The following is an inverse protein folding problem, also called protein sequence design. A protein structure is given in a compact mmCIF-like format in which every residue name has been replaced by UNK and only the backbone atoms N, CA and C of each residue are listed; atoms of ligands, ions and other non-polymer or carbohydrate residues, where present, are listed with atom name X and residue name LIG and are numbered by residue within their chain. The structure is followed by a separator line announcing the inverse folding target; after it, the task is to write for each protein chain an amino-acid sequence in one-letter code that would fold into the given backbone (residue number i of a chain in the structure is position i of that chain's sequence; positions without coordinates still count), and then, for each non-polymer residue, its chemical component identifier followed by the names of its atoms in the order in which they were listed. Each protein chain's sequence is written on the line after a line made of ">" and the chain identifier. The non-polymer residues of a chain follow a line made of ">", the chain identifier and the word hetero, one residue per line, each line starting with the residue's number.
data_IF_688433006389
#
_entry.id   IF_688433006389
#
_cell.length_a   1.000
_cell.length_b   1.000
_cell.length_c   1.000
_cell.angle_alpha   90.00
_cell.angle_beta   90.00
_cell.angle_gamma   90.00
#
_symmetry.space_group_name_H-M   'P 1'
#
loop_
_entity.id
_entity.type
_entity.pdbx_description
1 polymer ?
#
# COMPACT_ATOMS: atom_id res chain seq x y z
N UNK A 1 -20.88 -22.71 18.10
CA UNK A 1 -20.29 -21.59 18.32
C UNK A 1 -19.02 -21.79 19.35
N UNK A 2 -17.69 -22.12 18.72
CA UNK A 2 -16.75 -22.71 20.48
C UNK A 2 -16.75 -20.95 21.02
N UNK A 3 -16.31 -21.21 22.12
CA UNK A 3 -15.75 -19.82 23.12
C UNK A 3 -14.71 -19.99 22.33
N UNK A 4 -14.16 -18.69 22.03
CA UNK A 4 -12.77 -17.97 22.40
C UNK A 4 -11.59 -18.65 22.98
N UNK A 5 -10.81 -18.91 22.46
CA UNK A 5 -9.32 -19.16 23.93
C UNK A 5 -8.39 -20.51 23.55
N UNK A 6 -7.33 -20.80 23.88
CA UNK A 6 -6.62 -21.83 23.87
C UNK A 6 -7.79 -23.11 24.18
N UNK A 7 -7.45 -23.98 23.72
CA UNK A 7 -8.21 -25.65 23.90
C UNK A 7 -6.91 -26.80 23.46
N UNK A 8 -7.17 -27.69 24.47
CA UNK A 8 -5.94 -28.52 24.40
C UNK A 8 -6.77 -29.62 23.78
N UNK A 9 -6.00 -30.30 23.03
CA UNK A 9 -6.08 -31.35 21.96
C UNK A 9 -5.19 -32.50 22.70
N UNK A 10 -6.09 -33.82 22.91
CA UNK A 10 -4.76 -34.75 24.25
C UNK A 10 -5.58 -36.18 22.95
N UNK A 11 -4.23 -36.59 22.50
CA UNK A 11 -4.72 -37.75 22.01
C UNK A 11 -3.98 -38.73 22.50
N UNK A 12 -3.30 -39.82 21.25
CA UNK A 12 -2.63 -41.11 21.94
C UNK A 12 -2.06 -42.16 20.20
N UNK A 13 -0.89 -42.32 20.07
CA UNK A 13 -0.46 -42.83 18.94
C UNK A 13 -0.37 -44.00 19.47
N UNK A 14 -0.74 -45.47 18.88
CA UNK A 14 -0.85 -46.78 19.44
C UNK A 14 0.04 -47.31 17.83
N UNK A 15 1.70 -48.10 18.22
CA UNK A 15 1.90 -48.71 17.11
C UNK A 15 2.47 -49.83 17.59
N UNK A 16 2.54 -50.55 16.91
CA UNK A 16 2.39 -52.00 16.80
C UNK A 16 4.40 -52.68 16.49
N UNK A 17 5.44 -53.22 16.87
CA UNK A 17 6.27 -53.45 16.37
C UNK A 17 6.15 -54.79 16.58
N UNK A 18 6.26 -55.88 15.10
CA UNK A 18 6.23 -57.24 14.83
C UNK A 18 4.70 -58.01 15.50
N UNK A 19 5.52 -58.64 16.33
CA UNK A 19 4.18 -59.52 17.31
C UNK A 19 4.20 -58.88 18.52
N UNK A 20 4.66 -57.81 18.92
CA UNK A 20 5.16 -57.21 20.67
C UNK A 20 4.09 -56.74 20.70
N UNK A 21 3.64 -55.93 22.19
CA UNK A 21 2.50 -55.47 22.61
C UNK A 21 2.51 -54.42 22.25
N UNK A 22 1.55 -53.53 21.91
CA UNK A 22 1.28 -52.32 21.27
C UNK A 22 1.66 -51.05 22.35
N UNK A 23 2.87 -50.29 22.01
CA UNK A 23 3.22 -49.05 22.72
C UNK A 23 2.70 -48.16 22.43
N UNK A 24 1.90 -47.73 23.24
CA UNK A 24 0.95 -46.12 23.45
C UNK A 24 1.88 -45.09 23.89
N UNK A 25 1.78 -44.18 23.19
CA UNK A 25 2.30 -42.60 23.45
C UNK A 25 1.01 -41.73 23.49
N UNK A 26 0.57 -41.09 24.66
CA UNK A 26 0.55 -39.66 25.09
C UNK A 26 0.71 -38.50 24.33
N UNK A 27 -0.33 -38.20 23.37
CA UNK A 27 -0.06 -36.93 22.87
C UNK A 27 -0.91 -35.55 22.84
N UNK A 28 0.06 -34.47 23.91
CA UNK A 28 -0.84 -33.18 23.73
C UNK A 28 -0.14 -32.24 23.23
N UNK A 29 -1.47 -31.53 22.59
CA UNK A 29 -0.93 -29.83 21.56
C UNK A 29 -2.46 -29.46 21.96
N UNK A 30 -2.25 -27.59 21.74
CA UNK A 30 -3.07 -27.10 21.69
C UNK A 30 -3.67 -26.17 20.76
N UNK A 31 -4.48 -25.66 20.17
CA UNK A 31 -4.85 -24.84 19.59
C UNK A 31 -5.84 -23.46 19.79
N UNK A 32 -5.44 -22.53 19.10
CA UNK A 32 -5.92 -21.09 19.95
C UNK A 32 -7.25 -21.20 18.99
N UNK A 33 -8.62 -20.84 19.43
CA UNK A 33 -10.02 -20.35 18.64
C UNK A 33 -10.15 -18.80 18.63
N UNK A 34 -9.53 -18.10 17.90
CA UNK A 34 -9.97 -16.84 17.26
C UNK A 34 -11.31 -16.51 17.10
N UNK A 35 -11.94 -15.38 17.29
CA UNK A 35 -13.34 -15.09 16.44
C UNK A 35 -13.02 -14.62 15.07
N UNK A 36 -14.30 -14.79 14.38
CA UNK A 36 -14.25 -14.23 13.07
C UNK A 36 -13.84 -12.76 13.05
N UNK A 37 -12.87 -12.58 12.09
CA UNK A 37 -12.62 -11.03 11.73
C UNK A 37 -14.42 -10.24 11.46
N UNK A 38 -14.38 -8.47 11.83
CA UNK A 38 -15.09 -8.57 12.00
C UNK A 38 -14.99 -6.80 11.45
N UNK A 39 -13.82 -6.85 10.79
CA UNK A 39 -13.07 -5.60 10.04
C UNK A 39 -12.10 -6.15 9.27
N UNK A 40 -11.93 -5.44 8.24
CA UNK A 40 -10.34 -5.00 7.75
C UNK A 40 -9.36 -4.28 7.90
N UNK A 41 -8.39 -4.30 8.09
CA UNK A 41 -7.51 -3.04 8.08
C UNK A 41 -7.22 -2.59 6.61
N UNK A 42 -7.35 -1.40 6.36
CA UNK A 42 -6.78 -1.26 5.10
C UNK A 42 -5.91 -0.11 5.28
N UNK A 43 -4.93 0.05 5.02
CA UNK A 43 -3.88 1.06 5.26
C UNK A 43 -3.25 1.68 3.83
N UNK A 44 -3.22 3.20 3.74
CA UNK A 44 -2.52 3.82 2.60
C UNK A 44 -1.17 3.95 2.93
N UNK A 45 -0.08 3.37 2.44
CA UNK A 45 1.31 3.17 2.99
C UNK A 45 1.73 5.06 2.70
N UNK A 46 2.28 5.39 3.66
CA UNK A 46 2.60 7.17 3.32
C UNK A 46 1.78 7.37 3.77
N UNK A 47 0.32 7.73 3.57
CA UNK A 47 -0.45 8.61 3.78
C UNK A 47 -2.27 8.08 4.02
N UNK A 48 -3.38 8.61 4.55
CA UNK A 48 -4.33 8.46 4.67
C UNK A 48 -5.70 8.54 3.53
N UNK A 49 -4.43 8.76 2.09
CA UNK A 49 -5.09 9.86 0.95
C UNK A 49 -4.65 9.20 0.14
N UNK A 50 -6.03 9.10 -1.22
CA UNK A 50 -5.31 8.81 -2.24
C UNK A 50 -5.40 9.89 -3.60
N UNK A 51 -3.88 9.91 -3.80
CA UNK A 51 -3.34 11.16 -4.95
C UNK A 51 -4.22 10.60 -6.59
N UNK A 52 -4.97 11.46 -7.16
CA UNK A 52 -5.44 11.37 -8.43
C UNK A 52 -4.19 11.27 -9.55
N UNK A 53 -4.18 10.47 -10.32
CA UNK A 53 -3.03 9.92 -11.26
C UNK A 53 -2.18 9.89 -10.96
N UNK A 54 -1.99 8.92 -9.57
CA UNK A 54 -0.38 8.65 -8.51
C UNK A 54 -1.16 6.87 -8.51
N UNK A 55 0.55 6.43 -8.39
CA UNK A 55 -0.07 4.71 -7.52
C UNK A 55 0.30 5.25 -6.66
N UNK A 56 -0.89 4.95 -5.83
CA UNK A 56 -1.55 4.81 -4.62
C UNK A 56 -0.83 3.64 -3.96
N UNK A 57 0.04 3.13 -2.72
CA UNK A 57 -0.12 1.92 -2.56
C UNK A 57 -0.47 1.45 -1.36
N UNK A 58 -1.45 0.77 -1.34
CA UNK A 58 -2.27 0.02 0.07
C UNK A 58 -1.99 -1.38 0.03
N UNK A 59 -1.91 -1.43 1.56
CA UNK A 59 -2.02 -2.54 2.06
C UNK A 59 -3.38 -3.47 2.92
N UNK A 60 -3.56 -3.90 2.53
CA UNK A 60 -5.02 -4.70 3.01
C UNK A 60 -4.73 -5.85 3.38
N UNK A 61 -5.65 -6.40 5.03
CA UNK A 61 -5.19 -7.71 5.86
C UNK A 61 -6.50 -7.81 6.61
N UNK A 62 -7.02 -8.86 6.25
CA UNK A 62 -8.31 -9.39 7.33
C UNK A 62 -7.32 -10.24 8.55
N UNK A 63 -7.64 -9.93 10.18
CA UNK A 63 -7.05 -10.77 11.07
C UNK A 63 -7.05 -11.64 10.82
N UNK A 64 -6.50 -12.54 11.11
CA UNK A 64 -6.81 -14.43 11.16
C UNK A 64 -6.72 -14.92 9.77
N UNK A 65 -6.47 -13.57 8.66
CA UNK A 65 -6.65 -14.42 7.29
C UNK A 65 -5.51 -14.09 6.53
N UNK A 66 -5.04 -15.44 5.83
CA UNK A 66 -3.76 -15.33 4.88
C UNK A 66 -3.93 -14.31 4.01
N UNK A 67 -2.60 -13.61 3.53
CA UNK A 67 -2.69 -12.57 2.35
C UNK A 67 -3.48 -13.03 0.99
N UNK A 68 -3.13 -14.58 0.53
CA UNK A 68 -3.77 -15.04 -0.33
C UNK A 68 -5.11 -15.25 -0.84
N UNK A 69 -5.82 -15.01 0.69
CA UNK A 69 -7.20 -15.09 0.77
C UNK A 69 -8.15 -14.08 0.50
N UNK A 70 -7.16 -13.22 0.73
CA UNK A 70 -7.47 -11.61 0.70
C UNK A 70 -8.05 -11.30 -0.42
N UNK A 71 -8.97 -11.02 -0.94
CA UNK A 71 -8.80 -9.68 -2.45
C UNK A 71 -9.48 -8.49 -2.35
N UNK A 72 -8.99 -7.27 -2.94
CA UNK A 72 -9.42 -5.90 -2.79
C UNK A 72 -10.07 -5.96 -4.52
N UNK A 73 -10.96 -5.22 -4.20
CA UNK A 73 -11.69 -4.35 -6.21
C UNK A 73 -12.06 -3.19 -5.89
N UNK A 74 -11.85 -2.67 -6.96
CA UNK A 74 -12.41 -1.22 -7.38
C UNK A 74 -11.91 -0.62 -8.51
N UNK A 75 -12.34 0.93 -8.21
CA UNK A 75 -12.10 1.43 -9.69
C UNK A 75 -10.26 1.39 -9.38
N UNK A 76 -9.51 1.22 -10.64
CA UNK A 76 -8.37 1.26 -10.74
C UNK A 76 -7.58 0.73 -9.98
N UNK A 77 -7.30 -0.29 -9.19
CA UNK A 77 -6.96 -1.20 -7.98
C UNK A 77 -6.31 -2.15 -9.07
N UNK A 78 -5.18 -2.67 -8.35
CA UNK A 78 -4.03 -3.85 -9.06
C UNK A 78 -3.51 -4.07 -8.13
N UNK A 79 -3.11 -5.63 -8.05
CA UNK A 79 -2.87 -6.47 -6.72
C UNK A 79 -1.42 -6.89 -6.97
N UNK A 80 -0.63 -6.35 -5.99
CA UNK A 80 0.73 -6.31 -6.26
C UNK A 80 1.42 -8.43 -5.39
N UNK A 81 0.81 -8.79 -5.12
CA UNK A 81 0.87 -9.75 -3.86
C UNK A 81 0.71 -9.15 -2.86
N UNK A 82 0.82 -10.43 -1.82
CA UNK A 82 0.91 -10.57 -0.34
C UNK A 82 0.21 -9.42 0.69
N UNK A 83 -1.25 -9.12 -0.18
CA UNK A 83 -1.88 -7.80 0.13
C UNK A 83 -1.50 -6.59 0.02
N UNK A 84 -0.69 -6.14 -0.83
CA UNK A 84 -0.46 -4.89 -2.03
C UNK A 84 -1.05 -4.89 -2.83
N UNK A 85 -1.49 -3.92 -2.92
CA UNK A 85 -2.23 -3.59 -4.16
C UNK A 85 -1.72 -1.80 -4.55
N UNK A 86 -1.78 -1.56 -5.44
CA UNK A 86 -2.21 -0.09 -6.21
C UNK A 86 -3.06 0.34 -6.59
N UNK A 87 -3.50 1.54 -6.34
CA UNK A 87 -4.99 2.64 -6.76
C UNK A 87 -4.28 3.66 -7.70
N UNK A 88 -4.73 3.79 -8.69
CA UNK A 88 -4.68 4.51 -9.53
C UNK A 88 -5.95 5.11 -10.08
N UNK A 89 -6.48 6.40 -9.21
CA UNK A 89 -7.91 7.13 -9.60
C UNK A 89 -7.76 8.08 -10.71
N UNK A 90 -7.97 7.90 -11.40
CA UNK A 90 -8.38 9.15 -12.55
C UNK A 90 -9.01 9.77 -12.45
N UNK A 91 -10.53 9.77 -12.10
CA UNK A 91 -11.48 10.61 -11.71
C UNK A 91 -12.57 10.23 -10.83
N UNK A 92 -13.39 11.22 -9.92
CA UNK A 92 -13.93 10.96 -8.89
C UNK A 92 -13.20 12.23 -7.63
N UNK A 93 -14.33 12.09 -6.48
CA UNK A 93 -13.65 12.67 -5.39
C UNK A 93 -13.71 11.75 -4.27
N UNK A 94 -14.13 9.96 -4.57
CA UNK A 94 -14.26 9.46 -3.54
C UNK A 94 -13.83 7.93 -4.49
N UNK A 95 -13.44 7.12 -3.75
CA UNK A 95 -13.75 5.54 -4.18
C UNK A 95 -13.90 4.72 -2.71
N UNK A 96 -14.22 3.70 -3.73
CA UNK A 96 -15.23 2.42 -3.02
C UNK A 96 -13.88 1.27 -2.93
N UNK A 97 -13.35 0.93 -1.95
CA UNK A 97 -12.24 -0.35 -2.17
C UNK A 97 -13.71 -1.70 -1.28
N UNK A 98 -13.86 -2.52 -2.16
CA UNK A 98 -14.10 -3.71 -1.79
C UNK A 98 -13.53 -4.53 -1.48
N UNK A 99 -13.55 -5.24 -0.10
CA UNK A 99 -12.39 -6.37 -0.19
C UNK A 99 -13.34 -7.99 0.61
N UNK A 100 -13.05 -8.59 0.06
CA UNK A 100 -13.41 -10.26 0.09
C UNK A 100 -12.28 -10.96 0.57
N UNK A 101 -12.51 -11.57 1.63
CA UNK A 101 -11.98 -12.35 2.34
C UNK A 101 -12.53 -14.52 2.27
N UNK A 102 -12.07 -14.95 2.02
CA UNK A 102 -12.02 -16.52 2.31
C UNK A 102 -11.62 -17.09 3.77
N UNK A 103 -12.34 -17.52 4.70
CA UNK A 103 -12.16 -17.94 5.89
C UNK A 103 -12.21 -19.56 5.95
N UNK A 104 -11.49 -20.10 7.13
CA UNK A 104 -11.33 -21.04 7.01
C UNK A 104 -12.20 -22.32 7.14
N UNK A 105 -13.17 -21.85 7.95
CA UNK A 105 -14.85 -22.77 7.34
C UNK A 105 -15.78 -22.44 6.03
N UNK A 106 -14.51 -21.88 5.16
CA UNK A 106 -15.72 -21.91 4.05
C UNK A 106 -16.46 -20.58 3.24
N UNK A 107 -16.60 -19.77 4.53
CA UNK A 107 -17.54 -18.54 4.41
C UNK A 107 -16.86 -17.63 4.03
N UNK A 108 -17.14 -16.23 2.98
CA UNK A 108 -16.71 -15.39 3.28
C UNK A 108 -16.86 -14.11 3.92
N UNK A 109 -15.90 -13.23 4.08
CA UNK A 109 -16.31 -11.73 4.66
C UNK A 109 -16.00 -10.95 3.85
N UNK A 110 -17.16 -10.00 3.73
CA UNK A 110 -16.73 -8.86 2.92
C UNK A 110 -16.62 -7.70 3.90
N UNK A 111 -16.43 -6.67 3.24
CA UNK A 111 -15.87 -5.52 3.90
C UNK A 111 -15.84 -4.27 2.93
N UNK A 112 -16.59 -2.93 3.01
CA UNK A 112 -16.44 -2.00 1.59
C UNK A 112 -15.35 -0.50 2.88
N UNK A 113 -14.42 0.02 2.51
CA UNK A 113 -13.56 1.18 3.03
C UNK A 113 -13.99 2.15 1.59
N UNK A 114 -14.11 3.78 1.96
CA UNK A 114 -14.65 4.47 1.29
C UNK A 114 -13.04 5.66 1.77
N UNK A 115 -12.19 5.74 0.20
CA UNK A 115 -11.15 6.69 0.48
C UNK A 115 -11.34 7.98 0.01
N UNK A 116 -10.99 8.92 0.24
CA UNK A 116 -11.04 10.50 -0.24
C UNK A 116 -10.06 10.69 -1.39
N UNK A 117 -10.50 10.86 -2.94
CA UNK A 117 -9.30 11.08 -3.62
C UNK A 117 -8.83 12.73 -4.30
N UNK A 118 -7.82 12.96 -3.67
CA UNK A 118 -7.35 14.34 -3.89
C UNK A 118 -6.16 14.72 -4.96
N UNK A 119 -6.32 15.81 -5.64
CA UNK A 119 -5.22 16.20 -6.72
C UNK A 119 -3.75 16.10 -5.70
N UNK A 120 -3.14 15.73 -6.42
CA UNK A 120 -1.32 16.33 -5.74
C UNK A 120 -1.26 17.15 -5.90
N UNK A 121 -0.60 17.47 -4.85
CA UNK A 121 0.61 18.73 -4.37
C UNK A 121 1.35 19.40 -5.38
N UNK A 122 1.14 20.72 -5.64
CA UNK A 122 2.31 21.21 -6.75
C UNK A 122 3.88 20.86 -6.30
N UNK A 123 3.90 20.45 -7.69
CA UNK A 123 5.60 19.59 -7.16
C UNK A 123 6.57 20.82 -6.83
N UNK A 124 7.77 21.13 -6.00
CA UNK A 124 8.57 22.12 -6.24
C UNK A 124 10.17 21.99 -6.96
N UNK A 125 10.23 23.08 -7.63
CA UNK A 125 10.75 23.21 -8.59
C UNK A 125 12.01 23.53 -8.07
N UNK A 126 13.08 22.96 -8.81
CA UNK A 126 14.84 22.39 -8.34
C UNK A 126 15.58 23.58 -9.45
N UNK A 127 16.42 24.29 -9.47
CA UNK A 127 17.25 25.21 -10.14
C UNK A 127 18.46 24.33 -9.59
N UNK A 128 19.59 23.56 -9.96
CA UNK A 128 21.05 22.83 -9.81
C UNK A 128 20.96 22.12 -8.31
N UNK A 129 19.30 21.55 -8.21
CA UNK A 129 19.16 20.82 -7.15
C UNK A 129 18.76 21.77 -5.71
N UNK A 130 18.53 23.25 -6.15
CA UNK A 130 17.93 24.15 -4.90
C UNK A 130 17.13 24.84 -5.33
N UNK A 131 16.12 24.93 -4.25
CA UNK A 131 14.91 25.95 -4.66
C UNK A 131 14.69 26.99 -4.75
N UNK A 132 15.76 27.92 -4.95
CA UNK A 132 15.67 29.27 -4.87
C UNK A 132 17.58 29.46 -4.75
N UNK A 133 17.97 31.22 -4.74
CA UNK A 133 18.96 31.61 -4.17
C UNK A 133 20.27 32.31 -4.97
N UNK A 134 20.89 32.84 -4.44
CA UNK A 134 21.63 33.29 -5.21
C UNK A 134 23.07 32.29 -6.37
N UNK A 135 22.83 32.67 -7.42
CA UNK A 135 23.76 31.61 -8.48
C UNK A 135 24.57 32.82 -9.69
N UNK A 136 25.61 31.69 -9.95
CA UNK A 136 26.54 32.33 -10.58
C UNK A 136 26.36 32.54 -12.12
N UNK A 137 26.68 33.06 -12.75
CA UNK A 137 26.14 33.40 -14.52
C UNK A 137 26.49 32.11 -14.87
N UNK A 138 27.42 31.57 -14.95
CA UNK A 138 27.96 30.17 -15.22
C UNK A 138 27.41 29.03 -15.36
N UNK A 139 26.49 29.12 -13.69
CA UNK A 139 25.51 28.34 -12.73
C UNK A 139 24.45 28.05 -13.98
N UNK A 140 23.61 29.48 -14.69
CA UNK A 140 22.63 29.74 -14.77
C UNK A 140 22.96 29.45 -16.35
N UNK A 141 24.34 29.31 -16.93
CA UNK A 141 24.17 29.11 -18.80
C UNK A 141 23.95 27.88 -18.44
N UNK A 142 24.33 26.79 -18.00
CA UNK A 142 24.86 25.35 -17.85
C UNK A 142 23.76 24.53 -16.62
N UNK A 143 22.78 25.29 -16.15
CA UNK A 143 21.73 24.43 -15.12
C UNK A 143 20.72 23.61 -15.82
N UNK A 144 20.07 23.21 -14.61
CA UNK A 144 19.69 22.13 -15.21
C UNK A 144 18.28 22.27 -14.13
N UNK A 145 16.65 22.22 -14.34
CA UNK A 145 15.88 22.03 -13.64
C UNK A 145 15.44 20.85 -14.10
N UNK A 146 14.74 20.61 -12.59
CA UNK A 146 14.00 19.48 -12.00
C UNK A 146 13.13 19.78 -11.46
N UNK A 147 11.89 18.56 -11.05
CA UNK A 147 10.96 19.07 -10.46
C UNK A 147 10.51 17.73 -9.43
N UNK A 148 10.50 17.93 -7.94
CA UNK A 148 9.87 16.71 -7.59
C UNK A 148 8.84 16.88 -6.31
N UNK A 149 8.37 16.24 -6.21
CA UNK A 149 7.13 15.94 -5.06
C UNK A 149 8.23 15.94 -3.61
N UNK A 150 7.71 16.78 -2.53
CA UNK A 150 7.89 16.64 -0.87
C UNK A 150 7.84 14.95 -0.66
N UNK A 151 8.97 14.38 -0.26
CA UNK A 151 8.90 12.95 0.11
C UNK A 151 7.56 12.19 1.00
N UNK A 152 7.56 13.56 2.05
CA UNK A 152 6.68 13.35 2.82
C UNK A 152 4.98 13.27 2.26
N UNK A 153 5.09 12.80 1.26
CA UNK A 153 3.89 12.88 -0.18
C UNK A 153 3.39 11.20 -0.07
N UNK A 154 5.08 10.58 -0.27
CA UNK A 154 5.19 9.19 -0.90
C UNK A 154 5.01 9.31 -2.46
N UNK A 155 4.84 10.20 -2.61
CA UNK A 155 4.60 10.45 -4.69
C UNK A 155 6.11 10.18 -5.15
N UNK A 156 6.26 8.43 -5.69
CA UNK A 156 7.00 8.28 -6.47
C UNK A 156 6.69 9.00 -7.74
N UNK A 157 6.84 10.08 -8.92
CA UNK A 157 6.76 10.20 -10.00
C UNK A 157 8.00 11.05 -10.79
N UNK A 158 8.02 10.59 -11.61
CA UNK A 158 8.93 11.36 -12.62
C UNK A 158 8.27 12.71 -12.91
N UNK A 159 8.76 13.90 -12.66
CA UNK A 159 8.13 14.89 -13.25
C UNK A 159 9.06 15.87 -14.24
N UNK A 160 8.88 15.99 -15.35
CA UNK A 160 9.20 16.61 -16.47
C UNK A 160 9.33 18.21 -16.56
N UNK A 161 10.39 19.23 -16.32
CA UNK A 161 9.75 20.45 -17.11
C UNK A 161 9.95 20.48 -18.15
N UNK A 162 8.87 21.16 -18.83
CA UNK A 162 8.65 20.75 -20.20
C UNK A 162 8.91 22.61 -21.05
N UNK A 163 9.30 23.49 -20.02
CA UNK A 163 9.29 25.13 -20.58
C UNK A 163 9.48 25.69 -18.60
N UNK A 164 10.31 27.07 -18.84
CA UNK A 164 10.67 27.79 -17.84
C UNK A 164 10.71 29.11 -18.88
N UNK A 165 10.81 30.37 -17.65
CA UNK A 165 11.05 31.49 -18.39
C UNK A 165 11.49 32.00 -17.28
N UNK A 166 12.81 32.25 -17.42
CA UNK A 166 13.76 33.25 -17.02
C UNK A 166 13.44 34.46 -16.77
N UNK A 167 13.70 34.99 -16.03
CA UNK A 167 13.49 37.11 -16.05
C UNK A 167 14.31 37.32 -15.44
N UNK A 168 15.44 38.14 -15.84
CA UNK A 168 16.60 38.69 -15.67
C UNK A 168 16.48 40.21 -15.67
N UNK A 169 16.22 40.63 -14.67
CA UNK A 169 16.41 42.33 -14.47
C UNK A 169 15.35 43.02 -14.79
N UNK A 170 14.78 44.25 -15.10
CA UNK A 170 13.59 45.11 -14.89
C UNK A 170 12.73 44.36 -16.55
N UNK A 171 13.69 44.14 -17.35
CA UNK A 171 13.25 44.54 -18.74
C UNK A 171 14.20 42.79 -20.27
N UNK A 172 14.38 41.89 -19.35
CA UNK A 172 15.11 40.35 -20.17
C UNK A 172 14.35 39.59 -19.87
N UNK A 173 13.61 38.81 -20.94
CA UNK A 173 12.80 37.34 -20.72
C UNK A 173 13.84 36.79 -21.55
N UNK A 174 14.20 35.18 -21.18
CA UNK A 174 14.81 34.12 -21.74
C UNK A 174 14.00 32.79 -21.70
N UNK A 175 13.22 32.24 -23.08
CA UNK A 175 12.44 31.52 -23.24
C UNK A 175 13.05 30.63 -23.40
N UNK A 176 13.25 29.19 -22.56
CA UNK A 176 13.65 28.08 -22.83
C UNK A 176 12.35 27.11 -23.05
N UNK A 177 12.23 26.42 -24.36
CA UNK A 177 11.93 25.42 -24.58
C UNK A 177 12.42 23.91 -24.53
N UNK A 178 12.28 22.57 -24.49
CA UNK A 178 12.61 21.16 -24.64
C UNK A 178 11.64 20.43 -25.16
#
# INVERSE_FOLDING_TARGET
>A
MGTVGTRDITGTITFIEGDDEPITIPVVSNYEVISKPNSASVQVMGRNTLFRNFDNLVKVSVPGVAANLVTATGPGVTNKGDGIYTIKPQKGQELILNITAELPDDTTFTSSEKFQIRRAPVPNILFNGKEGGAMSRSSMVNGSMSATYDPAYGLESTVRVRSFVVKIGPKSFLNSTF
#
